data_IF_721040600687
#
_entry.id   IF_721040600687
#
_cell.length_a   1.000
_cell.length_b   1.000
_cell.length_c   1.000
_cell.angle_alpha   90.00
_cell.angle_beta   90.00
_cell.angle_gamma   90.00
#
_symmetry.space_group_name_H-M   'P 1'
#
loop_
_entity.id
_entity.type
_entity.pdbx_description
1 polymer ?
#
# COMPACT_ATOMS: atom_id res chain seq x y z
N UNK A 1 -4.32 12.24 -14.87
CA UNK A 1 -4.68 12.66 -13.57
C UNK A 1 -3.54 11.65 -12.49
N UNK A 2 -3.76 11.99 -10.90
CA UNK A 2 -3.12 10.90 -10.52
C UNK A 2 -4.07 11.08 -8.44
N UNK A 3 -4.12 9.96 -7.71
CA UNK A 3 -4.81 9.18 -7.31
C UNK A 3 -4.06 10.21 -5.74
N UNK A 4 -4.84 11.46 -5.46
CA UNK A 4 -4.00 11.70 -4.03
C UNK A 4 -4.85 11.79 -2.59
N UNK A 5 -5.63 11.01 -3.15
CA UNK A 5 -6.83 10.60 -1.47
C UNK A 5 -7.24 9.13 -1.35
N UNK A 6 -6.94 8.75 -0.49
CA UNK A 6 -7.06 7.48 -0.19
C UNK A 6 -8.53 6.58 -0.38
N UNK A 7 -9.39 7.44 -0.27
CA UNK A 7 -10.75 7.17 -0.32
C UNK A 7 -11.03 7.00 -2.18
N UNK A 8 -10.64 7.92 -2.76
CA UNK A 8 -10.20 7.63 -4.88
C UNK A 8 -9.60 6.46 -5.01
N UNK A 9 -8.62 5.74 -4.43
CA UNK A 9 -7.74 4.62 -5.01
C UNK A 9 -8.43 3.37 -5.19
N UNK A 10 -8.78 2.79 -6.31
CA UNK A 10 -8.84 1.32 -6.24
C UNK A 10 -8.32 0.27 -5.14
N UNK A 11 -8.53 -0.54 -4.77
CA UNK A 11 -8.00 -1.32 -3.60
C UNK A 11 -7.13 -2.34 -4.45
N UNK A 12 -7.03 -2.30 -6.09
CA UNK A 12 -5.95 -3.37 -7.05
C UNK A 12 -5.19 -2.25 -6.91
N UNK A 13 -5.66 -1.30 -7.52
CA UNK A 13 -4.12 -0.33 -7.17
C UNK A 13 -3.29 -0.08 -5.78
N UNK A 14 -4.15 0.15 -4.96
CA UNK A 14 -3.28 -0.11 -3.60
C UNK A 14 -2.52 -0.88 -3.44
N UNK A 15 -3.12 -2.27 -3.42
CA UNK A 15 -2.34 -3.74 -3.68
C UNK A 15 -1.12 -4.18 -4.07
N UNK A 16 -1.24 -3.06 -5.46
CA UNK A 16 -0.22 -3.21 -6.71
C UNK A 16 1.43 -2.16 -6.12
N UNK A 17 0.66 -1.16 -5.70
CA UNK A 17 1.58 -0.35 -4.70
C UNK A 17 2.26 -0.83 -3.85
N UNK A 18 1.47 -1.30 -2.92
CA UNK A 18 1.87 -1.72 -1.30
C UNK A 18 2.73 -3.12 -1.67
N UNK A 19 2.59 -3.31 -2.21
CA UNK A 19 2.87 -4.98 -2.55
C UNK A 19 4.36 -5.14 -3.83
N UNK A 20 4.49 -4.29 -4.93
CA UNK A 20 4.69 -4.26 -5.88
C UNK A 20 6.35 -2.99 -5.72
N UNK A 21 5.84 -1.82 -4.74
CA UNK A 21 6.28 -0.83 -5.55
C UNK A 21 6.49 0.01 -6.43
N UNK A 22 5.51 -0.45 -7.94
CA UNK A 22 5.40 0.15 -8.79
C UNK A 22 4.09 1.56 -8.72
N UNK A 23 4.93 2.81 -9.10
CA UNK A 23 4.47 3.50 -9.02
C UNK A 23 3.25 4.08 -9.62
N UNK A 24 3.29 3.34 -11.03
CA UNK A 24 2.41 3.36 -12.37
C UNK A 24 1.04 3.26 -11.95
N UNK A 25 0.93 2.55 -11.32
CA UNK A 25 -0.24 2.18 -10.13
C UNK A 25 -1.31 3.79 -9.73
N UNK A 26 -0.37 4.45 -9.04
CA UNK A 26 -0.55 6.02 -8.57
C UNK A 26 -1.18 6.92 -9.46
N UNK A 27 -1.28 6.53 -10.92
CA UNK A 27 -1.69 7.70 -12.74
C UNK A 27 -2.80 6.82 -12.50
N UNK A 28 -3.81 7.26 -12.58
CA UNK A 28 -5.24 7.70 -13.06
C UNK A 28 -4.89 7.32 -14.19
N UNK A 29 -4.63 8.08 -15.23
CA UNK A 29 -3.81 8.32 -16.66
C UNK A 29 -2.90 8.21 -16.82
N UNK A 30 -2.21 8.80 -18.22
CA UNK A 30 -0.68 8.71 -18.36
C UNK A 30 0.28 9.51 -17.45
N UNK A 31 1.52 9.17 -17.45
CA UNK A 31 2.03 9.81 -16.30
C UNK A 31 2.37 11.00 -16.51
N UNK A 32 2.06 11.99 -15.61
CA UNK A 32 2.06 13.67 -15.81
C UNK A 32 3.73 13.92 -14.73
N UNK A 33 4.73 14.85 -15.23
CA UNK A 33 5.37 15.17 -14.12
C UNK A 33 4.92 16.02 -12.54
N UNK A 34 5.03 14.81 -12.02
CA UNK A 34 4.20 15.61 -10.76
C UNK A 34 5.17 15.08 -9.59
N UNK A 35 4.86 15.29 -8.42
CA UNK A 35 5.58 15.06 -7.08
C UNK A 35 4.75 13.72 -6.92
N UNK A 36 5.26 12.77 -6.96
CA UNK A 36 4.65 11.49 -6.74
C UNK A 36 5.40 11.14 -5.11
N UNK A 37 6.33 11.66 -4.94
CA UNK A 37 6.70 11.04 -3.55
C UNK A 37 5.65 11.93 -2.44
N UNK A 38 5.32 13.14 -2.89
CA UNK A 38 4.53 13.90 -1.34
C UNK A 38 3.33 13.33 -1.81
N UNK A 39 2.73 13.11 -3.11
CA UNK A 39 1.35 12.02 -3.42
C UNK A 39 1.15 10.63 -2.68
N UNK A 40 2.33 9.90 -3.43
CA UNK A 40 2.47 8.90 -2.11
C UNK A 40 2.45 8.71 -0.16
N UNK A 41 3.41 9.96 -0.13
CA UNK A 41 3.21 10.23 1.20
C UNK A 41 1.84 10.70 1.85
N UNK A 42 1.01 11.03 1.15
CA UNK A 42 -0.23 11.74 1.81
C UNK A 42 -1.18 11.05 2.04
N UNK A 43 -0.91 9.77 1.24
CA UNK A 43 -1.67 8.41 0.39
C UNK A 43 -1.96 7.41 1.91
N UNK A 44 -0.54 7.67 2.26
CA UNK A 44 0.20 6.70 3.35
C UNK A 44 -0.60 7.20 4.91
N UNK A 45 -0.15 8.64 5.08
CA UNK A 45 -0.77 9.43 6.21
C UNK A 45 -1.98 9.03 6.67
N UNK A 46 -2.85 9.19 5.59
CA UNK A 46 -4.46 8.86 5.26
C UNK A 46 -5.05 7.40 5.73
N UNK A 47 -3.93 5.85 5.51
CA UNK A 47 -4.04 5.42 5.54
C UNK A 47 -3.52 4.72 7.11
N UNK A 48 -2.53 5.70 7.65
CA UNK A 48 -2.02 5.08 8.45
C UNK A 48 -2.90 5.81 10.06
N UNK A 49 -3.35 7.22 9.46
CA UNK A 49 -4.48 7.56 10.69
C UNK A 49 -5.81 6.85 10.36
N UNK A 50 -6.52 6.09 9.36
CA UNK A 50 -7.24 5.02 9.39
C UNK A 50 -7.27 4.34 10.12
N UNK A 51 -5.78 3.37 10.08
CA UNK A 51 -5.81 2.11 10.54
C UNK A 51 -5.13 1.79 12.06
N UNK A 52 -4.84 2.85 12.46
CA UNK A 52 -3.82 2.84 14.01
C UNK A 52 -2.83 2.25 14.03
N UNK A 53 -1.74 3.04 14.51
CA UNK A 53 -0.15 3.12 14.21
C UNK A 53 0.58 1.63 15.37
N UNK A 54 1.04 0.34 15.06
CA UNK A 54 2.18 -0.15 15.65
C UNK A 54 3.70 0.75 14.56
N UNK A 55 4.39 0.47 15.80
CA UNK A 55 5.95 1.20 15.20
C UNK A 55 6.73 0.40 14.61
N UNK A 56 6.09 -0.86 14.48
CA UNK A 56 7.40 -1.93 13.94
C UNK A 56 6.70 -1.45 12.36
N UNK A 57 5.39 -1.61 11.67
CA UNK A 57 4.70 -1.35 11.10
C UNK A 57 5.25 -0.15 10.24
N UNK A 58 5.45 0.64 11.13
CA UNK A 58 5.90 2.42 11.02
C UNK A 58 7.29 2.26 9.76
N UNK A 59 8.07 1.57 10.60
CA UNK A 59 9.92 1.22 10.40
C UNK A 59 9.51 0.29 9.21
N UNK A 60 8.66 -0.68 8.95
CA UNK A 60 8.86 -1.40 7.71
C UNK A 60 8.32 -0.78 6.51
N UNK A 61 7.40 0.02 6.77
CA UNK A 61 6.97 1.18 5.85
C UNK A 61 7.77 1.94 5.45
N UNK A 62 8.70 3.01 6.07
CA UNK A 62 9.89 3.92 6.06
C UNK A 62 10.74 3.47 5.28
N UNK A 63 11.24 2.22 5.35
CA UNK A 63 11.96 1.52 4.52
C UNK A 63 11.45 0.93 2.76
N UNK A 64 10.19 0.31 3.37
CA UNK A 64 9.17 0.12 1.88
C UNK A 64 9.85 1.99 0.65
N UNK A 65 9.24 2.82 1.37
CA UNK A 65 9.09 3.98 0.91
C UNK A 65 10.39 4.47 0.34
N UNK A 66 11.66 4.28 0.99
CA UNK A 66 12.89 4.52 0.66
C UNK A 66 13.28 3.80 -0.58
N UNK A 67 12.66 2.29 -0.53
CA UNK A 67 13.51 1.86 -1.86
C UNK A 67 12.77 2.38 -2.70
N UNK A 68 11.30 2.80 -2.49
CA UNK A 68 9.92 3.14 -4.18
C UNK A 68 11.27 4.24 -4.52
N UNK A 69 11.60 5.48 -3.52
CA UNK A 69 12.32 6.72 -4.32
C UNK A 69 13.33 5.90 -5.21
N UNK A 70 14.25 4.97 -4.56
CA UNK A 70 15.71 4.52 -5.22
C UNK A 70 15.27 4.15 -6.13
N UNK A 71 14.20 3.87 -6.24
CA UNK A 71 13.98 2.95 -8.03
C UNK A 71 13.24 3.97 -8.72
N UNK A 72 12.72 4.68 -8.22
CA UNK A 72 12.00 5.71 -9.22
C UNK A 72 13.27 6.89 -9.68
N UNK A 73 14.57 7.38 -8.73
CA UNK A 73 15.34 7.98 -9.17
C UNK A 73 16.20 6.69 -9.86
N UNK A 74 16.30 5.91 -9.49
CA UNK A 74 17.45 4.97 -10.34
C UNK A 74 16.78 5.21 -11.86
N UNK A 75 15.66 4.79 -12.38
CA UNK A 75 15.27 4.98 -13.44
C UNK A 75 15.09 6.33 -14.52
N UNK A 76 14.93 7.53 -13.41
CA UNK A 76 15.41 8.86 -13.97
C UNK A 76 16.50 9.04 -14.29
N UNK A 77 17.47 8.57 -13.54
CA UNK A 77 19.04 9.21 -13.34
C UNK A 77 19.81 7.82 -14.49
N UNK A 78 19.20 6.78 -14.51
CA UNK A 78 20.35 5.29 -14.62
C UNK A 78 21.19 5.20 -13.56
N UNK A 79 21.53 5.79 -12.58
CA UNK A 79 22.48 5.64 -11.83
C UNK A 79 22.67 4.56 -10.99
N UNK A 80 23.41 3.45 -11.61
CA UNK A 80 23.12 1.85 -11.13
C UNK A 80 23.70 1.76 -9.58
N UNK A 81 24.14 2.69 -9.04
CA UNK A 81 24.74 2.37 -7.45
C UNK A 81 23.68 2.53 -6.62
N UNK A 82 22.05 3.59 -6.80
CA UNK A 82 20.74 3.28 -6.41
C UNK A 82 20.67 1.67 -6.31
N UNK A 83 20.97 0.79 -7.30
CA UNK A 83 20.80 -0.66 -6.84
C UNK A 83 21.14 -1.68 -5.75
N UNK A 84 22.55 -0.75 -5.21
CA UNK A 84 23.44 -1.02 -3.97
C UNK A 84 22.32 -0.98 -2.55
N UNK A 85 21.67 0.45 -2.87
CA UNK A 85 21.14 1.13 -1.77
C UNK A 85 20.02 0.62 -1.32
N UNK A 86 19.12 0.09 -2.91
CA UNK A 86 17.98 -0.53 -2.63
C UNK A 86 18.38 -1.96 -2.39
N UNK A 87 19.34 -2.60 -2.65
CA UNK A 87 19.63 -3.99 -2.18
C UNK A 87 19.74 -3.91 -0.33
N UNK A 88 20.40 -3.17 0.05
CA UNK A 88 20.53 -2.69 1.60
C UNK A 88 19.09 -2.80 1.76
N UNK A 89 18.72 -2.29 1.74
CA UNK A 89 17.19 -1.53 2.45
C UNK A 89 16.13 -2.93 1.95
N UNK A 90 16.01 -3.75 0.71
CA UNK A 90 15.48 -5.16 0.62
C UNK A 90 16.13 -5.84 1.77
N UNK A 91 17.54 -6.26 2.06
CA UNK A 91 17.59 -6.96 2.96
C UNK A 91 17.12 -6.23 4.79
N UNK A 92 17.37 -5.21 4.41
CA UNK A 92 16.46 -4.24 6.06
C UNK A 92 15.03 -5.31 6.44
N UNK A 93 14.47 -4.91 5.24
CA UNK A 93 13.38 -5.31 4.76
C UNK A 93 12.51 -6.79 5.10
N UNK A 94 13.67 -8.16 4.18
CA UNK A 94 13.32 -9.05 4.91
C UNK A 94 13.41 -9.60 6.33
N UNK A 95 14.54 -8.83 7.44
CA UNK A 95 14.50 -9.19 8.17
C UNK A 95 13.48 -9.01 9.37
N UNK A 96 12.46 -8.14 8.91
CA UNK A 96 10.99 -8.41 9.71
C UNK A 96 10.16 -9.22 9.04
N UNK A 97 9.41 -10.27 10.06
CA UNK A 97 8.90 -11.69 9.97
C UNK A 97 7.47 -10.94 9.42
N UNK A 98 7.19 -10.44 8.20
CA UNK A 98 5.87 -10.01 7.48
C UNK A 98 5.15 -11.22 7.06
N UNK A 99 4.05 -11.91 7.84
CA UNK A 99 3.31 -13.04 7.39
C UNK A 99 2.16 -12.37 6.82
N UNK A 100 2.68 -12.33 5.30
CA UNK A 100 2.08 -11.32 4.57
C UNK A 100 0.90 -11.90 3.42
N UNK A 101 1.02 -13.17 3.18
CA UNK A 101 0.26 -14.22 1.99
C UNK A 101 -0.96 -14.88 2.44
N UNK A 102 -0.76 -15.20 3.49
CA UNK A 102 -2.30 -16.35 4.01
C UNK A 102 -3.30 -15.13 4.85
N UNK A 103 -3.15 -14.07 5.28
CA UNK A 103 -4.22 -13.10 5.88
C UNK A 103 -5.18 -12.54 4.95
N UNK A 104 -4.64 -12.35 3.80
CA UNK A 104 -5.50 -10.96 2.82
C UNK A 104 -6.40 -11.46 1.97
N UNK A 105 -6.60 -12.67 1.64
CA UNK A 105 -7.42 -13.74 1.12
C UNK A 105 -9.10 -14.15 2.09
N UNK A 106 -8.13 -14.13 3.46
CA UNK A 106 -9.48 -14.61 4.36
C UNK A 106 -10.04 -12.99 5.09
N UNK A 107 -9.18 -11.73 5.02
CA UNK A 107 -9.86 -11.03 5.20
C UNK A 107 -10.46 -10.58 4.16
N UNK A 108 -10.27 -10.63 2.44
CA UNK A 108 -11.47 -10.62 1.83
C UNK A 108 -12.60 -11.54 1.95
N UNK A 109 -12.38 -12.43 1.95
CA UNK A 109 -13.41 -13.62 2.26
C UNK A 109 -14.53 -13.32 3.83
N UNK A 110 -13.93 -12.90 4.62
CA UNK A 110 -13.91 -11.89 5.90
C UNK A 110 -15.57 -10.48 5.47
N UNK A 111 -14.46 -9.67 4.77
CA UNK A 111 -15.20 -8.44 4.46
C UNK A 111 -16.35 -8.89 3.03
N UNK A 112 -16.31 -10.31 2.36
CA UNK A 112 -17.57 -10.77 1.74
C UNK A 112 -18.62 -10.52 2.78
N UNK A 113 -18.47 -12.13 3.03
CA UNK A 113 -19.01 -12.60 4.64
C UNK A 113 -20.39 -11.14 5.01
N UNK A 114 -19.53 -10.08 5.59
CA UNK A 114 -19.77 -9.04 6.40
C UNK A 114 -20.68 -8.36 5.73
N UNK A 115 -20.45 -7.91 4.15
CA UNK A 115 -21.11 -7.23 3.07
C UNK A 115 -22.37 -8.36 2.65
N UNK A 116 -22.79 -9.11 3.31
CA UNK A 116 -23.50 -9.88 2.35
C UNK A 116 -23.60 -10.64 0.65
N UNK A 117 -22.15 -10.82 0.28
CA UNK A 117 -21.69 -10.47 -1.36
C UNK A 117 -20.99 -11.47 -1.53
N UNK A 118 -21.11 -12.72 -2.11
CA UNK A 118 -20.32 -13.59 -2.63
C UNK A 118 -18.74 -13.84 -2.97
N UNK A 119 -18.46 -12.35 -3.53
CA UNK A 119 -16.95 -12.08 -4.11
C UNK A 119 -17.26 -10.36 -3.99
N UNK A 120 -15.96 -10.17 -3.42
CA UNK A 120 -15.64 -8.37 -3.70
C UNK A 120 -14.75 -8.58 -4.53
N UNK A 121 -14.82 -7.39 -5.96
CA UNK A 121 -13.93 -7.17 -6.84
C UNK A 121 -12.98 -6.29 -6.84
N UNK A 122 -11.62 -6.60 -6.16
CA UNK A 122 -10.93 -5.69 -5.94
C UNK A 122 -11.00 -4.17 -6.67
N UNK A 123 -11.06 -4.44 -8.25
CA UNK A 123 -11.23 -3.39 -8.99
C UNK A 123 -12.12 -2.43 -9.11
N UNK A 124 -13.01 -2.35 -8.29
CA UNK A 124 -14.72 -1.76 -7.96
C UNK A 124 -14.34 -0.96 -6.67
N UNK A 125 -13.82 -1.95 -5.78
CA UNK A 125 -13.76 -1.72 -4.44
C UNK A 125 -12.76 -0.22 -4.18
N UNK A 126 -13.21 0.47 -3.36
CA UNK A 126 -12.15 1.71 -2.81
C UNK A 126 -11.49 1.03 -1.82
N UNK A 127 -9.99 1.35 -1.24
CA UNK A 127 -9.06 1.13 -0.46
C UNK A 127 -9.47 1.37 0.94
N UNK A 128 -10.38 2.61 1.13
CA UNK A 128 -10.47 3.08 2.13
C UNK A 128 -11.24 2.21 3.06
N UNK A 129 -12.70 2.37 1.77
CA UNK A 129 -13.98 1.66 1.87
C UNK A 129 -13.51 -0.47 2.57
N UNK A 130 -12.76 -1.01 1.87
CA UNK A 130 -12.19 -2.11 2.25
C UNK A 130 -11.68 -2.13 3.87
N UNK A 131 -10.88 -0.74 4.20
CA UNK A 131 -10.04 -1.08 5.32
C UNK A 131 -11.14 -0.52 6.38
N UNK A 132 -11.64 -0.30 6.20
CA UNK A 132 -13.06 0.98 7.25
C UNK A 132 -13.85 -0.70 7.60
N UNK A 133 -14.03 -1.87 6.69
CA UNK A 133 -15.37 -2.92 7.11
C UNK A 133 -14.26 -3.54 7.46
N UNK A 134 -12.58 -3.70 7.44
CA UNK A 134 -11.98 -4.55 8.24
C UNK A 134 -11.80 -3.83 9.70
N UNK A 135 -11.63 -2.49 9.91
CA UNK A 135 -11.64 -2.43 11.30
C UNK A 135 -12.79 -2.56 12.07
N UNK A 136 -14.29 -2.65 10.95
CA UNK A 136 -15.22 -2.92 11.80
C UNK A 136 -15.28 -4.18 12.02
N UNK A 137 -15.02 -5.30 11.72
CA UNK A 137 -15.10 -6.67 11.97
C UNK A 137 -14.59 -6.73 12.76
N UNK A 138 -12.89 -6.22 13.02
CA UNK A 138 -12.12 -6.56 14.24
C UNK A 138 -12.14 -6.17 15.64
N UNK A 139 -12.76 -4.59 15.33
CA UNK A 139 -13.61 -4.00 16.58
C UNK A 139 -14.89 -4.71 17.55
N UNK A 140 -15.76 -5.59 16.33
CA UNK A 140 -16.81 -6.48 16.74
C UNK A 140 -16.48 -7.42 17.14
N UNK A 141 -14.91 -7.92 17.16
CA UNK A 141 -14.41 -9.26 17.38
C UNK A 141 -14.16 -9.67 18.61
N UNK A 142 -14.11 -8.43 19.63
CA UNK A 142 -13.56 -8.98 20.89
C UNK A 142 -14.87 -9.19 21.79
N UNK A 143 -15.92 -9.68 21.52
CA UNK A 143 -16.52 -9.87 22.11
C UNK A 143 -17.29 -11.23 22.12
#
# INVERSE_FOLDING_TARGET
MVYSQFDEIPLFNWFKLIDKGDAKYLFKDKPVKVDVMTIWMGLQDQYFDMMGISDEFTRIWKIKGAIMIDRIDMALTGNLFLNNRIRIKERELKGFQIDTKPQRNKEMAQVAKYQNVSFIDPRKIKAAAYYGIIQNINSHGDN
#
